data_IF_418015815864
#
_entry.id   IF_418015815864
#
_cell.length_a   1.000
_cell.length_b   1.000
_cell.length_c   1.000
_cell.angle_alpha   90.00
_cell.angle_beta   90.00
_cell.angle_gamma   90.00
#
_symmetry.space_group_name_H-M   'P 1'
#
loop_
_entity.id
_entity.type
_entity.pdbx_description
1 polymer ?
#
# COMPACT_ATOMS: atom_id res chain seq x y z
N UNK A 1 85.01 -8.62 23.06
CA UNK A 1 84.72 -9.56 21.51
C UNK A 1 83.95 -10.21 21.40
N UNK A 2 83.16 -10.41 20.00
CA UNK A 2 82.84 -11.25 20.11
C UNK A 2 83.10 -12.73 20.05
N UNK A 3 82.72 -14.16 20.26
CA UNK A 3 83.16 -15.24 20.09
C UNK A 3 83.62 -15.40 18.49
N UNK A 4 82.96 -15.07 17.33
CA UNK A 4 83.15 -15.21 16.41
C UNK A 4 84.55 -14.70 16.22
N UNK A 5 84.59 -13.32 16.28
CA UNK A 5 85.80 -12.46 16.57
C UNK A 5 87.43 -13.03 16.95
N UNK A 6 87.24 -13.57 17.92
CA UNK A 6 88.23 -14.49 18.54
C UNK A 6 88.59 -15.92 17.75
N UNK A 7 87.41 -16.22 17.50
CA UNK A 7 87.36 -17.14 16.18
C UNK A 7 88.62 -17.22 14.99
N UNK A 8 88.12 -15.80 14.35
CA UNK A 8 88.86 -15.38 13.15
C UNK A 8 90.01 -15.12 13.51
N UNK A 9 90.53 -14.47 14.49
CA UNK A 9 91.51 -14.09 14.95
C UNK A 9 92.88 -15.57 15.64
N UNK A 10 91.90 -16.67 16.04
CA UNK A 10 92.88 -18.14 16.07
C UNK A 10 92.72 -18.37 14.51
N UNK A 11 91.99 -18.49 13.55
CA UNK A 11 91.88 -18.87 12.22
C UNK A 11 92.89 -17.83 11.06
N UNK A 12 93.55 -17.22 11.83
CA UNK A 12 94.30 -16.21 10.81
C UNK A 12 95.86 -16.08 11.49
N UNK A 13 95.95 -16.53 12.88
CA UNK A 13 97.56 -17.09 13.29
C UNK A 13 97.81 -18.46 12.59
N UNK A 14 97.01 -19.22 12.63
CA UNK A 14 96.79 -20.73 11.59
C UNK A 14 97.63 -20.19 10.43
N UNK A 15 97.20 -19.67 9.68
CA UNK A 15 97.11 -18.90 8.16
C UNK A 15 98.49 -18.03 7.95
N UNK A 16 98.60 -17.14 8.92
CA UNK A 16 99.90 -17.02 8.70
C UNK A 16 101.26 -17.62 9.25
N UNK A 17 100.92 -18.46 9.96
CA UNK A 17 102.17 -19.55 10.28
C UNK A 17 102.42 -20.34 9.49
N UNK A 18 101.94 -20.50 8.87
CA UNK A 18 102.02 -22.00 7.54
C UNK A 18 103.72 -22.24 7.41
N UNK A 19 104.34 -22.90 7.40
CA UNK A 19 105.57 -23.61 6.90
C UNK A 19 105.74 -24.25 5.47
N UNK A 20 106.59 -23.25 4.78
CA UNK A 20 106.44 -23.86 3.82
C UNK A 20 107.32 -25.31 3.10
N UNK A 21 106.55 -25.69 2.04
CA UNK A 21 106.66 -27.11 2.05
C UNK A 21 106.50 -28.43 2.64
N UNK A 22 105.70 -27.90 4.21
CA UNK A 22 104.91 -29.18 4.74
C UNK A 22 103.67 -28.64 4.71
N UNK A 23 102.84 -29.15 5.30
CA UNK A 23 101.41 -29.32 5.80
C UNK A 23 101.12 -29.19 7.22
N UNK A 24 102.11 -28.63 7.86
CA UNK A 24 102.25 -27.48 9.22
C UNK A 24 102.40 -26.30 9.59
N UNK A 25 101.50 -25.39 10.79
CA UNK A 25 101.65 -24.35 10.90
C UNK A 25 102.55 -24.42 11.96
N UNK A 26 103.18 -23.50 12.19
CA UNK A 26 104.24 -22.63 13.34
C UNK A 26 103.04 -21.97 14.53
N UNK A 27 102.42 -22.44 15.52
CA UNK A 27 101.81 -21.51 16.28
C UNK A 27 102.77 -21.02 17.66
N UNK A 28 101.87 -20.05 18.39
CA UNK A 28 102.49 -19.69 19.54
C UNK A 28 101.67 -20.63 20.38
N UNK A 29 102.24 -21.37 20.81
CA UNK A 29 101.18 -22.22 22.31
C UNK A 29 100.57 -21.30 22.97
N UNK A 30 100.78 -20.38 23.45
CA UNK A 30 100.84 -19.23 25.18
C UNK A 30 99.35 -18.58 24.46
N UNK A 31 99.83 -17.62 23.22
CA UNK A 31 98.25 -17.42 22.82
C UNK A 31 97.35 -18.20 22.51
N UNK A 32 97.56 -18.98 21.69
CA UNK A 32 96.45 -19.86 21.07
C UNK A 32 95.64 -20.26 22.39
N UNK A 33 96.75 -21.02 23.42
CA UNK A 33 95.81 -21.23 24.89
C UNK A 33 95.24 -20.10 25.64
N UNK A 34 95.66 -18.88 25.05
CA UNK A 34 95.13 -17.90 25.88
C UNK A 34 93.75 -17.42 24.94
N UNK A 35 93.50 -17.32 24.06
CA UNK A 35 92.37 -17.45 23.29
C UNK A 35 91.55 -18.56 23.34
N UNK A 36 91.50 -19.51 23.39
CA UNK A 36 90.96 -20.67 23.64
C UNK A 36 90.15 -20.69 24.83
N UNK A 37 91.33 -20.43 26.10
CA UNK A 37 90.38 -20.28 27.41
C UNK A 37 89.24 -18.53 27.59
N UNK A 38 89.57 -17.80 26.69
CA UNK A 38 88.86 -16.60 26.87
C UNK A 38 87.26 -17.03 26.08
N UNK A 39 87.48 -17.77 24.72
CA UNK A 39 86.28 -18.39 23.87
C UNK A 39 85.89 -19.23 24.95
N UNK A 40 86.05 -20.23 25.66
CA UNK A 40 86.03 -21.27 26.43
C UNK A 40 85.05 -20.18 27.46
N UNK A 41 85.60 -19.29 28.30
CA UNK A 41 85.00 -18.19 29.45
C UNK A 41 83.54 -18.20 29.18
N UNK A 42 83.89 -17.78 27.46
CA UNK A 42 82.59 -16.46 26.91
C UNK A 42 81.21 -17.88 26.26
N UNK A 43 81.68 -19.24 25.95
CA UNK A 43 81.06 -19.96 25.18
C UNK A 43 79.41 -20.29 25.68
N UNK A 44 79.75 -20.51 27.32
CA UNK A 44 78.26 -21.39 27.98
C UNK A 44 77.26 -20.07 28.21
N UNK A 45 77.77 -18.09 28.79
CA UNK A 45 77.16 -17.19 28.19
C UNK A 45 76.33 -16.71 27.14
N UNK A 46 77.08 -17.29 26.24
CA UNK A 46 76.26 -16.97 24.62
C UNK A 46 75.03 -18.35 24.37
N UNK A 47 75.90 -19.51 24.69
CA UNK A 47 74.59 -20.69 25.03
C UNK A 47 73.13 -20.05 25.75
N UNK A 48 73.61 -19.83 26.72
CA UNK A 48 72.57 -19.68 27.46
C UNK A 48 71.83 -18.21 27.04
N UNK A 49 72.50 -17.28 26.69
CA UNK A 49 71.75 -16.42 26.21
C UNK A 49 70.94 -16.83 24.81
N UNK A 50 71.36 -17.70 24.50
CA UNK A 50 70.82 -18.48 22.77
C UNK A 50 69.45 -19.00 23.37
N UNK A 51 69.42 -20.10 24.04
CA UNK A 51 68.85 -20.41 24.73
C UNK A 51 66.99 -19.54 25.78
N UNK A 52 67.59 -18.92 26.22
CA UNK A 52 66.74 -17.30 26.47
C UNK A 52 66.05 -16.89 25.93
N UNK A 53 66.24 -16.74 24.17
CA UNK A 53 65.97 -15.71 23.09
C UNK A 53 65.10 -17.25 22.63
N UNK A 54 65.43 -18.50 22.59
CA UNK A 54 64.22 -19.09 22.23
C UNK A 54 62.92 -19.34 22.89
N UNK A 55 63.79 -19.51 24.28
CA UNK A 55 62.65 -19.84 25.41
C UNK A 55 61.37 -18.67 25.00
N UNK A 56 62.11 -17.55 25.24
CA UNK A 56 61.19 -16.56 24.85
C UNK A 56 60.49 -16.01 24.20
N UNK A 57 60.51 -16.67 22.62
CA UNK A 57 60.35 -16.65 21.46
C UNK A 57 59.46 -17.98 21.41
N UNK A 58 59.24 -18.65 22.06
CA UNK A 58 58.29 -19.86 22.19
C UNK A 58 57.30 -19.32 23.33
N UNK A 59 57.48 -18.80 24.25
CA UNK A 59 56.51 -18.05 24.80
C UNK A 59 55.81 -17.54 24.44
N UNK A 60 55.93 -16.10 23.20
CA UNK A 60 55.50 -15.47 22.46
C UNK A 60 54.81 -15.95 21.74
N UNK A 61 55.06 -17.50 21.40
CA UNK A 61 54.28 -17.57 20.10
C UNK A 61 53.47 -18.63 20.68
N UNK A 62 53.39 -18.97 21.96
CA UNK A 62 52.34 -19.46 22.50
C UNK A 62 50.94 -18.22 23.09
N UNK A 63 51.42 -17.38 23.59
CA UNK A 63 50.58 -16.31 23.68
C UNK A 63 49.61 -15.66 22.42
N UNK A 64 50.89 -15.55 21.78
CA UNK A 64 50.21 -15.28 20.27
C UNK A 64 48.50 -16.12 19.90
N UNK A 65 49.42 -17.38 19.91
CA UNK A 65 48.08 -18.78 19.50
C UNK A 65 47.19 -18.41 20.56
N UNK A 66 47.14 -18.38 22.03
CA UNK A 66 46.08 -18.26 22.75
C UNK A 66 45.34 -16.89 22.23
N UNK A 67 45.97 -16.12 22.37
CA UNK A 67 45.23 -14.65 21.98
C UNK A 67 44.48 -14.70 20.23
N UNK A 68 45.22 -15.28 19.12
CA UNK A 68 44.37 -15.41 18.29
C UNK A 68 43.05 -16.45 18.00
N UNK A 69 43.26 -17.52 19.40
CA UNK A 69 42.49 -18.25 19.68
C UNK A 69 40.87 -17.88 20.49
N UNK A 70 41.42 -16.88 20.71
CA UNK A 70 40.73 -16.02 21.80
C UNK A 70 39.85 -14.74 20.55
N UNK A 71 40.27 -14.17 20.00
CA UNK A 71 39.84 -13.63 18.97
C UNK A 71 38.72 -14.02 17.90
N UNK A 72 39.47 -15.28 17.43
CA UNK A 72 38.45 -16.15 16.23
C UNK A 72 37.47 -16.93 17.02
N UNK A 73 37.01 -17.07 18.27
CA UNK A 73 35.88 -17.61 19.13
C UNK A 73 35.14 -16.42 19.62
N UNK A 74 35.71 -15.38 19.89
CA UNK A 74 34.82 -14.28 20.11
C UNK A 74 34.00 -13.52 18.78
N UNK A 75 34.84 -13.64 17.75
CA UNK A 75 34.25 -13.32 16.52
C UNK A 75 32.75 -14.26 15.49
N UNK A 76 33.26 -15.42 15.90
CA UNK A 76 32.45 -16.85 15.96
C UNK A 76 31.33 -16.42 17.05
N UNK A 77 30.97 -15.97 18.23
CA UNK A 77 30.24 -15.71 18.89
C UNK A 77 29.17 -14.41 18.09
N UNK A 78 30.21 -13.49 18.21
CA UNK A 78 29.70 -12.40 18.00
C UNK A 78 28.88 -12.39 16.70
N UNK A 79 29.40 -13.44 15.07
CA UNK A 79 28.81 -13.83 14.45
C UNK A 79 27.90 -14.50 14.31
N UNK A 80 27.70 -15.33 15.28
CA UNK A 80 26.27 -16.32 15.59
C UNK A 80 25.15 -15.31 15.86
N UNK A 81 25.36 -14.37 17.30
CA UNK A 81 24.44 -13.65 17.58
C UNK A 81 23.72 -12.58 16.65
N UNK A 82 24.85 -11.92 15.47
CA UNK A 82 23.81 -11.19 14.48
C UNK A 82 23.55 -11.44 13.50
N UNK A 83 23.69 -13.10 13.15
CA UNK A 83 22.71 -14.14 12.67
C UNK A 83 21.42 -14.22 13.06
N UNK A 84 21.70 -14.86 14.52
CA UNK A 84 20.43 -14.61 14.90
C UNK A 84 19.46 -13.67 15.14
N UNK A 85 19.80 -12.60 15.08
CA UNK A 85 19.18 -11.03 15.16
C UNK A 85 18.59 -10.77 14.32
N UNK A 86 19.68 -10.88 12.70
CA UNK A 86 18.87 -10.73 11.70
C UNK A 86 18.25 -11.44 11.36
N UNK A 87 18.21 -12.91 11.64
CA UNK A 87 16.97 -13.76 11.06
C UNK A 87 15.61 -13.54 12.09
N UNK A 88 15.76 -13.29 13.34
CA UNK A 88 14.46 -12.82 14.25
C UNK A 88 14.15 -11.32 13.37
N UNK A 89 14.67 -10.08 13.19
CA UNK A 89 14.21 -8.89 12.55
C UNK A 89 13.52 -9.71 11.05
N UNK A 90 14.06 -10.44 10.11
CA UNK A 90 14.02 -10.40 8.83
C UNK A 90 12.61 -10.93 9.38
N UNK A 91 12.07 -12.05 9.86
CA UNK A 91 10.97 -12.82 10.13
C UNK A 91 9.94 -12.04 10.88
N UNK A 92 10.12 -11.30 11.69
CA UNK A 92 9.27 -10.34 12.10
C UNK A 92 9.06 -8.94 10.79
N UNK A 93 9.94 -8.76 10.29
CA UNK A 93 9.36 -7.98 9.15
C UNK A 93 8.52 -8.29 8.34
N UNK A 94 8.89 -9.70 7.96
CA UNK A 94 8.54 -10.72 6.86
C UNK A 94 6.83 -10.64 7.44
N UNK A 95 6.57 -11.01 8.55
CA UNK A 95 5.01 -10.69 9.03
C UNK A 95 4.49 -10.07 9.16
N UNK A 96 4.69 -9.10 9.12
CA UNK A 96 4.79 -7.42 9.58
C UNK A 96 4.10 -6.89 8.26
N UNK A 97 5.09 -7.01 6.97
CA UNK A 97 4.70 -6.73 6.40
C UNK A 97 3.46 -7.86 5.55
N UNK A 98 3.91 -8.98 5.68
CA UNK A 98 2.48 -9.53 4.99
C UNK A 98 1.23 -9.38 5.80
N UNK A 99 1.15 -8.92 7.13
CA UNK A 99 -0.06 -8.26 7.26
C UNK A 99 -1.00 -7.04 6.79
N UNK A 100 0.43 -6.08 6.54
CA UNK A 100 0.13 -5.04 6.07
C UNK A 100 -0.85 -5.30 4.28
N UNK A 101 -0.11 -5.89 3.71
CA UNK A 101 -0.50 -6.37 2.59
C UNK A 101 -1.60 -6.62 2.90
N UNK A 102 -2.29 -7.71 3.26
CA UNK A 102 -3.82 -8.28 3.51
C UNK A 102 -4.19 -7.04 3.54
N UNK A 103 -4.18 -6.71 4.82
CA UNK A 103 -5.05 -5.20 4.91
C UNK A 103 -5.20 -4.48 3.61
N UNK A 104 -4.14 -3.79 2.75
CA UNK A 104 -4.31 -3.11 1.56
C UNK A 104 -4.74 -3.81 0.84
N UNK A 105 -4.64 -5.14 0.37
CA UNK A 105 -5.83 -6.08 -0.60
C UNK A 105 -7.17 -5.91 -0.02
N UNK A 106 -7.29 -6.28 1.09
CA UNK A 106 -8.89 -6.42 1.77
C UNK A 106 -9.57 -4.69 1.54
N UNK A 107 -8.83 -3.59 2.02
CA UNK A 107 -9.11 -2.40 1.97
C UNK A 107 -9.74 -2.10 0.66
N UNK A 108 -9.10 -2.82 -0.58
CA UNK A 108 -9.33 -2.36 -2.10
C UNK A 108 -10.01 -3.56 -2.62
N UNK A 109 -10.70 -4.45 -2.20
CA UNK A 109 -11.98 -5.32 -2.39
C UNK A 109 -13.03 -4.90 -1.46
N UNK A 110 -12.76 -3.95 -0.61
CA UNK A 110 -14.11 -3.30 0.20
C UNK A 110 -14.34 -2.09 -0.99
N UNK A 111 -13.28 -1.57 -1.42
CA UNK A 111 -13.67 -0.42 -2.45
C UNK A 111 -14.31 -0.98 -4.00
N UNK A 112 -13.70 -1.84 -4.18
CA UNK A 112 -13.83 -2.99 -5.26
C UNK A 112 -15.20 -2.96 -4.83
N UNK A 113 -16.13 -4.09 -4.04
CA UNK A 113 -17.31 -4.30 -3.98
C UNK A 113 -18.13 -2.60 -3.77
N UNK A 114 -17.98 -1.90 -3.03
CA UNK A 114 -18.38 -0.93 -3.11
C UNK A 114 -18.79 0.10 -4.45
N UNK A 115 -18.09 0.05 -5.05
CA UNK A 115 -18.03 0.47 -6.14
C UNK A 115 -19.10 -0.56 -7.82
N UNK A 116 -18.42 -1.70 -7.53
CA UNK A 116 -19.64 -2.12 -8.14
C UNK A 116 -21.28 -2.57 -7.67
N UNK A 117 -21.10 -2.59 -6.45
CA UNK A 117 -22.95 -1.79 -5.91
C UNK A 117 -23.58 -0.85 -5.93
N UNK A 118 -22.14 0.35 -5.71
CA UNK A 118 -22.73 1.88 -6.02
C UNK A 118 -23.42 1.45 -8.00
N UNK A 119 -22.83 1.30 -8.57
CA UNK A 119 -23.41 1.26 -10.29
C UNK A 119 -24.71 0.39 -10.22
N UNK A 120 -24.69 -0.94 -9.56
CA UNK A 120 -25.99 -1.45 -9.42
C UNK A 120 -26.98 -1.04 -9.08
N UNK A 121 -26.82 0.08 -7.65
CA UNK A 121 -28.03 0.59 -7.64
C UNK A 121 -28.36 1.75 -8.15
N UNK A 122 -27.20 2.56 -8.61
CA UNK A 122 -27.85 3.29 -10.01
C UNK A 122 -28.34 3.34 -10.96
N UNK A 123 -27.67 2.07 -11.46
CA UNK A 123 -28.85 1.20 -12.83
C UNK A 123 -29.81 1.10 -12.30
N UNK A 124 -30.37 0.29 -11.18
CA UNK A 124 -31.45 0.05 -11.24
C UNK A 124 -32.48 1.24 -10.74
N UNK A 125 -32.05 2.19 -9.75
CA UNK A 125 -32.70 3.83 -9.70
C UNK A 125 -32.79 4.21 -10.95
N UNK A 126 -32.28 4.07 -11.75
CA UNK A 126 -32.90 4.67 -12.89
C UNK A 126 -32.95 3.96 -13.55
N UNK A 127 -33.72 2.76 -13.31
CA UNK A 127 -34.80 2.04 -14.67
C UNK A 127 -35.92 2.09 -14.09
N UNK A 128 -36.01 2.15 -12.62
CA UNK A 128 -37.10 2.43 -11.83
C UNK A 128 -37.69 3.87 -11.90
N UNK A 129 -36.66 4.58 -11.97
CA UNK A 129 -37.90 6.00 -12.68
C UNK A 129 -37.86 6.41 -13.80
N UNK A 130 -37.35 5.50 -14.73
CA UNK A 130 -37.90 5.42 -16.32
C UNK A 130 -39.40 4.69 -16.54
N UNK A 131 -39.59 4.01 -15.66
CA UNK A 131 -40.69 2.85 -15.39
C UNK A 131 -41.74 4.00 -14.94
N UNK A 132 -41.43 4.66 -13.44
CA UNK A 132 -42.36 5.68 -12.90
C UNK A 132 -42.41 6.89 -13.92
N UNK A 133 -41.97 7.48 -14.42
CA UNK A 133 -42.10 8.04 -15.95
C UNK A 133 -43.10 7.78 -17.04
N UNK A 134 -42.75 6.64 -17.08
CA UNK A 134 -43.69 5.94 -18.36
C UNK A 134 -45.01 5.75 -17.54
N UNK A 135 -45.20 5.21 -16.57
CA UNK A 135 -46.39 4.68 -16.19
C UNK A 135 -47.72 6.21 -15.98
N UNK A 136 -46.52 7.09 -15.38
CA UNK A 136 -47.06 8.44 -14.68
C UNK A 136 -48.07 8.90 -16.12
N UNK A 137 -46.79 9.26 -16.88
CA UNK A 137 -47.57 9.79 -18.05
C UNK A 137 -48.72 8.78 -19.12
N UNK A 138 -48.71 7.90 -18.89
CA UNK A 138 -49.84 6.78 -18.99
C UNK A 138 -51.34 6.98 -18.50
N UNK A 139 -51.16 7.28 -17.14
CA UNK A 139 -52.20 7.53 -16.13
C UNK A 139 -52.48 9.17 -17.16
N UNK A 140 -51.84 9.75 -16.81
CA UNK A 140 -52.18 11.02 -17.38
C UNK A 140 -52.69 11.53 -18.30
N UNK A 141 -52.33 10.78 -19.24
CA UNK A 141 -52.98 10.31 -20.75
C UNK A 141 -54.72 9.77 -20.75
N UNK A 142 -54.32 9.00 -19.93
CA UNK A 142 -55.83 8.50 -19.46
C UNK A 142 -56.55 9.00 -18.63
N UNK A 143 -56.63 10.14 -17.78
CA UNK A 143 -57.02 11.10 -17.29
C UNK A 143 -57.58 12.23 -17.94
N UNK A 144 -56.54 12.76 -19.03
CA UNK A 144 -56.87 13.71 -20.13
C UNK A 144 -57.61 13.21 -20.82
N UNK A 145 -57.91 12.16 -21.24
CA UNK A 145 -58.80 12.06 -22.24
C UNK A 145 -59.90 11.38 -21.56
N UNK A 146 -60.23 10.26 -20.60
CA UNK A 146 -61.50 10.75 -19.88
C UNK A 146 -62.51 12.22 -19.50
N UNK A 147 -61.57 12.72 -19.00
CA UNK A 147 -61.84 14.56 -18.52
C UNK A 147 -62.46 15.03 -20.02
N UNK A 148 -61.61 14.36 -21.03
CA UNK A 148 -62.35 15.64 -22.29
C UNK A 148 -63.47 14.34 -22.15
N UNK A 149 -63.82 13.66 -22.51
CA UNK A 149 -65.07 12.53 -23.13
C UNK A 149 -66.12 12.94 -22.05
N UNK A 150 -65.80 13.45 -20.90
CA UNK A 150 -66.36 13.59 -19.75
C UNK A 150 -67.34 14.71 -20.27
N UNK A 151 -66.19 15.92 -20.27
CA UNK A 151 -66.55 17.29 -20.49
C UNK A 151 -67.47 17.23 -21.90
N UNK A 152 -67.04 17.08 -23.13
CA UNK A 152 -67.76 16.76 -24.39
C UNK A 152 -69.71 15.86 -24.25
N UNK A 153 -69.30 15.21 -23.04
CA UNK A 153 -70.79 14.57 -22.78
C UNK A 153 -71.68 15.56 -22.43
N UNK A 154 -70.65 16.33 -21.21
CA UNK A 154 -71.91 17.26 -20.52
C UNK A 154 -72.15 18.54 -21.14
N UNK A 155 -71.30 18.85 -22.02
CA UNK A 155 -71.86 20.09 -22.93
C UNK A 155 -72.86 19.55 -24.10
N UNK A 156 -72.64 18.46 -24.53
CA UNK A 156 -73.81 18.19 -25.58
C UNK A 156 -75.29 17.57 -24.22
N UNK A 157 -75.12 17.04 -23.31
CA UNK A 157 -76.65 17.09 -22.27
C UNK A 157 -77.19 18.31 -22.29
N UNK A 158 -76.07 19.41 -21.60
CA UNK A 158 -76.49 21.02 -21.42
C UNK A 158 -77.23 21.55 -22.43
N UNK A 159 -76.59 21.16 -23.83
CA UNK A 159 -77.03 22.21 -24.89
C UNK A 159 -78.44 21.30 -25.23
N UNK A 160 -78.49 20.00 -25.13
CA UNK A 160 -79.85 19.33 -25.10
C UNK A 160 -80.99 19.57 -24.44
N UNK A 161 -80.84 20.13 -23.07
CA UNK A 161 -81.17 20.38 -21.80
C UNK A 161 -82.01 22.11 -22.22
N UNK A 162 -80.76 22.80 -22.58
CA UNK A 162 -81.56 23.84 -22.87
C UNK A 162 -82.25 23.84 -24.40
N UNK A 163 -82.07 23.73 -24.99
CA UNK A 163 -82.76 22.88 -26.44
C UNK A 163 -84.51 22.83 -25.96
N UNK A 164 -84.46 21.70 -24.89
CA UNK A 164 -85.57 21.29 -24.50
C UNK A 164 -86.77 22.34 -23.24
N UNK A 165 -85.85 22.90 -22.86
CA UNK A 165 -86.29 24.06 -22.08
C UNK A 165 -86.30 25.19 -22.93
N UNK A 166 -85.54 25.56 -23.79
CA UNK A 166 -85.99 26.57 -24.84
C UNK A 166 -87.69 25.99 -25.69
N UNK A 167 -88.31 25.11 -26.27
CA UNK A 167 -88.74 24.33 -26.58
C UNK A 167 -90.61 24.52 -25.84
N UNK A 168 -90.09 23.93 -24.66
CA UNK A 168 -91.41 24.32 -23.48
C UNK A 168 -91.53 25.95 -23.64
N UNK A 169 -90.52 26.81 -23.64
CA UNK A 169 -90.42 28.32 -23.28
C UNK A 169 -91.83 28.83 -24.07
N UNK A 170 -91.21 28.39 -25.68
CA UNK A 170 -91.91 28.75 -26.90
C UNK A 170 -93.22 27.95 -26.80
N UNK A 171 -93.66 27.13 -26.63
CA UNK A 171 -95.14 26.71 -26.53
C UNK A 171 -95.80 27.53 -25.50
N UNK A 172 -95.36 27.83 -24.25
CA UNK A 172 -95.74 28.65 -23.41
C UNK A 172 -96.24 29.60 -23.73
N UNK A 173 -95.51 30.60 -24.69
CA UNK A 173 -95.47 31.74 -24.79
C UNK A 173 -96.34 31.56 -26.35
N UNK A 174 -96.20 30.60 -26.97
CA UNK A 174 -97.08 30.72 -28.10
C UNK A 174 -98.79 30.41 -27.28
N UNK A 175 -99.27 29.68 -26.04
CA UNK A 175 -100.19 29.66 -25.63
C UNK A 175 -100.81 30.89 -25.23
N UNK A 176 -99.89 32.02 -24.11
CA UNK A 176 -100.15 32.70 -23.63
C UNK A 176 -100.73 34.01 -24.45
N UNK A 177 -100.27 34.00 -25.89
CA UNK A 177 -100.02 35.21 -26.78
C UNK A 177 -101.43 34.54 -27.90
N UNK A 178 -101.77 33.20 -27.81
CA UNK A 178 -103.03 32.50 -27.97
C UNK A 178 -104.09 33.13 -27.28
N UNK A 179 -103.97 32.66 -25.59
CA UNK A 179 -105.12 33.43 -24.76
C UNK A 179 -105.04 35.35 -25.25
N UNK A 180 -104.04 35.82 -25.17
CA UNK A 180 -103.66 37.63 -24.95
C UNK A 180 -105.15 37.51 -26.95
N UNK A 181 -104.52 37.28 -28.44
CA UNK A 181 -105.54 37.18 -29.26
C UNK A 181 -106.67 37.08 -29.02
N UNK A 182 -107.39 35.73 -28.53
CA UNK A 182 -108.54 35.32 -28.29
C UNK A 182 -109.41 36.27 -27.10
N UNK A 183 -108.44 36.81 -26.47
CA UNK A 183 -109.29 37.88 -25.55
C UNK A 183 -109.34 39.22 -26.12
N UNK A 184 -107.89 39.62 -27.08
CA UNK A 184 -108.66 40.92 -28.20
C UNK A 184 -109.83 40.62 -29.25
N UNK A 185 -109.68 39.19 -30.11
CA UNK A 185 -110.97 39.16 -30.86
C UNK A 185 -112.33 39.14 -30.18
N UNK A 186 -112.63 38.72 -28.51
CA UNK A 186 -113.67 38.84 -28.26
C UNK A 186 -113.91 39.76 -27.68
N UNK A 187 -112.68 41.00 -27.13
CA UNK A 187 -113.17 42.73 -27.19
C UNK A 187 -113.77 43.52 -28.60
N UNK A 188 -112.96 42.92 -29.79
CA UNK A 188 -113.77 43.33 -30.95
C UNK A 188 -114.59 43.15 -32.20
N UNK A 189 -114.95 41.86 -31.16
CA UNK A 189 -116.27 41.06 -31.51
C UNK A 189 -117.10 41.95 -31.00
N UNK A 190 -116.98 42.49 -29.84
CA UNK A 190 -118.32 43.18 -28.98
C UNK A 190 -118.67 44.47 -29.98
N UNK A 191 -120.33 44.43 -30.45
CA UNK A 191 -120.99 45.29 -31.36
C UNK A 191 -120.86 46.67 -30.11
N UNK A 192 -120.23 47.69 -30.56
CA UNK A 192 -120.54 49.44 -29.63
C UNK A 192 -122.11 49.68 -29.91
N UNK A 193 -122.21 48.39 -28.51
CA UNK A 193 -123.87 48.45 -27.93
C UNK A 193 -123.68 50.02 -27.28
N UNK A 194 -124.59 50.97 -28.27
CA UNK A 194 -125.21 52.33 -27.63
C UNK A 194 -124.88 52.53 -26.04
N UNK A 195 -124.76 53.83 -25.76
CA UNK A 195 -125.14 54.43 -24.50
C UNK A 195 -126.80 54.84 -24.98
N UNK A 196 -127.80 54.49 -23.98
CA UNK A 196 -129.08 54.85 -24.01
C UNK A 196 -129.50 54.75 -22.13
N UNK A 197 -129.77 55.73 -21.96
CA UNK A 197 -130.19 56.04 -20.03
C UNK A 197 -129.66 55.56 -18.86
#
# INVERSE_FOLDING_TARGET
>A
MTLMAQLENLEAMIVKGRVPGTARTLVNQQKISAIIDEMKKHLPDEITEAEGVVRQKDAIIKQAEIEARRIRAYADEEATTIRQLAEEQSNTLLATSQEEAKKMVQDTEIIRKANENAIEIEAAANTRSQKLIEDAESRVNTILHDAGTSAEERRKGADNYAREVLFTLEERIADTLGQVRGGIDLLEARPTADVAD
#
